data_IF_050606633737
#
_entry.id   IF_050606633737
#
_cell.length_a   1.000
_cell.length_b   1.000
_cell.length_c   1.000
_cell.angle_alpha   90.00
_cell.angle_beta   90.00
_cell.angle_gamma   90.00
#
_symmetry.space_group_name_H-M   'P 1'
#
loop_
_entity.id
_entity.type
_entity.pdbx_description
1 polymer ?
#
# COMPACT_ATOMS: atom_id res chain seq x y z
N UNK A 1 -10.32 14.59 -17.89
CA UNK A 1 -9.26 14.27 -16.44
C UNK A 1 -7.77 13.66 -17.16
N UNK A 2 -7.01 13.90 -17.63
CA UNK A 2 -5.74 13.02 -17.70
C UNK A 2 -5.34 12.34 -17.18
N UNK A 3 -4.75 11.54 -18.37
CA UNK A 3 -4.02 10.14 -17.67
C UNK A 3 -3.04 9.98 -16.04
N UNK A 4 -2.45 11.00 -16.50
CA UNK A 4 -1.21 11.23 -15.72
C UNK A 4 -1.88 11.45 -14.41
N UNK A 5 -2.86 12.37 -14.40
CA UNK A 5 -3.62 12.30 -12.68
C UNK A 5 -4.69 11.48 -12.43
N UNK A 6 -5.03 10.83 -13.65
CA UNK A 6 -5.90 9.64 -12.91
C UNK A 6 -4.77 8.11 -12.41
N UNK A 7 -3.89 8.00 -13.07
CA UNK A 7 -2.54 7.22 -12.88
C UNK A 7 -1.65 7.77 -11.19
N UNK A 8 -2.01 9.03 -10.54
CA UNK A 8 -1.23 9.92 -9.59
C UNK A 8 -2.03 10.35 -8.91
N UNK A 9 -3.33 10.56 -8.41
CA UNK A 9 -4.46 11.22 -8.49
C UNK A 9 -4.01 12.11 -6.82
N UNK A 10 -3.07 11.68 -6.05
CA UNK A 10 -2.16 12.10 -4.97
C UNK A 10 -0.35 13.17 -5.39
N UNK A 11 -0.17 12.89 -6.36
CA UNK A 11 1.01 13.08 -6.88
C UNK A 11 1.80 11.49 -6.69
N UNK A 12 3.28 11.84 -7.48
CA UNK A 12 4.67 10.77 -7.25
C UNK A 12 5.02 10.50 -5.77
N UNK A 13 5.37 9.24 -5.01
CA UNK A 13 5.83 9.63 -3.95
C UNK A 13 7.04 10.50 -4.10
N UNK A 14 7.05 11.16 -3.04
CA UNK A 14 8.35 12.13 -2.89
C UNK A 14 8.58 12.61 -1.33
N UNK A 15 9.42 11.70 -0.88
CA UNK A 15 9.67 11.67 0.31
C UNK A 15 10.78 12.92 0.78
N UNK A 16 11.03 13.34 2.34
CA UNK A 16 12.13 14.28 2.67
C UNK A 16 13.52 13.89 2.46
N UNK A 17 14.32 14.68 2.27
CA UNK A 17 15.70 14.26 1.96
C UNK A 17 16.02 13.85 3.60
N UNK A 18 15.60 14.40 4.34
CA UNK A 18 15.64 14.11 6.18
C UNK A 18 14.52 14.18 6.55
N UNK A 19 14.66 12.47 7.00
CA UNK A 19 13.07 11.91 7.63
C UNK A 19 13.70 12.06 9.40
N UNK A 20 12.96 12.28 9.80
CA UNK A 20 12.34 12.92 11.05
C UNK A 20 11.75 12.18 11.81
N UNK A 21 11.54 11.89 12.83
CA UNK A 21 11.25 10.87 14.24
C UNK A 21 9.52 11.51 13.90
N UNK A 22 9.12 12.62 13.41
CA UNK A 22 7.43 13.44 13.42
C UNK A 22 6.83 12.71 11.96
N UNK A 23 7.95 12.71 10.68
CA UNK A 23 7.57 11.71 9.67
C UNK A 23 7.06 10.58 10.28
N UNK A 24 7.62 9.81 10.63
CA UNK A 24 7.81 8.37 10.58
C UNK A 24 6.57 8.01 11.83
N UNK A 25 6.18 8.75 12.66
CA UNK A 25 5.25 8.48 13.60
C UNK A 25 3.60 8.90 12.56
N UNK A 26 3.74 9.85 11.87
CA UNK A 26 2.63 10.55 10.67
C UNK A 26 2.85 9.29 9.80
N UNK A 27 3.68 8.89 9.48
CA UNK A 27 3.28 7.78 8.65
C UNK A 27 2.88 6.58 9.19
N UNK A 28 3.39 5.96 10.74
CA UNK A 28 2.93 4.93 11.06
C UNK A 28 1.32 5.56 11.16
N UNK A 29 0.59 6.36 11.64
CA UNK A 29 -0.65 6.39 11.48
C UNK A 29 -1.80 6.26 10.49
N UNK A 30 -0.81 6.86 9.50
CA UNK A 30 -1.44 5.98 8.28
C UNK A 30 -1.83 4.96 8.01
N UNK A 31 -0.38 4.28 8.36
CA UNK A 31 -0.70 2.63 8.47
C UNK A 31 -1.83 2.21 9.11
N UNK A 32 -2.02 2.75 10.30
CA UNK A 32 -2.81 2.34 11.38
C UNK A 32 -3.88 2.35 11.00
N UNK A 33 -4.45 3.47 10.48
CA UNK A 33 -6.20 4.07 10.11
C UNK A 33 -6.39 3.44 8.76
N UNK A 34 -5.48 2.88 8.06
CA UNK A 34 -5.69 2.56 6.40
C UNK A 34 -6.92 1.74 6.39
N UNK A 35 -7.04 0.20 7.01
CA UNK A 35 -7.83 -0.64 6.65
C UNK A 35 -9.12 -0.37 6.66
N UNK A 36 -9.41 0.56 8.27
CA UNK A 36 -10.77 0.66 8.57
C UNK A 36 -11.17 2.36 7.49
N UNK A 37 -10.48 2.82 7.30
CA UNK A 37 -10.87 4.15 6.12
C UNK A 37 -10.97 3.36 4.96
N UNK A 38 -10.20 2.24 4.07
CA UNK A 38 -10.50 1.55 3.44
C UNK A 38 -11.99 0.54 3.39
N UNK A 39 -12.04 0.05 4.36
CA UNK A 39 -13.32 -0.88 4.65
C UNK A 39 -14.15 0.43 4.43
N UNK A 40 -14.23 1.69 5.29
CA UNK A 40 -15.51 2.24 5.29
C UNK A 40 -15.89 3.08 4.15
N UNK A 41 -14.89 3.54 2.79
CA UNK A 41 -14.88 3.75 1.90
C UNK A 41 -15.92 2.93 0.86
N UNK A 42 -15.41 1.31 0.46
CA UNK A 42 -15.85 0.39 -0.03
C UNK A 42 -16.81 -0.34 0.48
N UNK A 43 -17.44 -0.46 1.63
CA UNK A 43 -18.05 -1.22 2.51
C UNK A 43 -19.67 -1.54 1.42
N UNK A 44 -20.47 -0.51 1.11
CA UNK A 44 -21.56 -0.16 0.29
C UNK A 44 -21.58 -0.30 -1.38
N UNK A 45 -20.07 -0.64 -1.56
CA UNK A 45 -20.02 -0.80 -3.47
C UNK A 45 -20.89 -1.97 -3.59
N UNK A 46 -21.53 -2.31 -4.87
CA UNK A 46 -22.08 -3.38 -4.98
C UNK A 46 -20.76 -4.15 -5.86
N UNK A 47 -21.10 -5.74 -6.58
CA UNK A 47 -19.96 -6.17 -7.61
C UNK A 47 -20.03 -5.73 -8.61
N UNK A 48 -21.20 -4.70 -8.93
CA UNK A 48 -20.74 -3.84 -10.58
C UNK A 48 -19.88 -2.53 -10.36
N UNK A 49 -19.89 -2.31 -8.66
CA UNK A 49 -18.87 -0.79 -8.70
C UNK A 49 -17.76 -1.37 -8.55
N UNK A 50 -17.49 -2.02 -7.75
CA UNK A 50 -16.09 -2.99 -7.76
C UNK A 50 -15.24 -3.21 -8.73
N UNK A 51 -16.49 -4.07 -9.87
CA UNK A 51 -15.58 -4.57 -10.89
C UNK A 51 -15.52 -3.23 -11.99
N UNK A 52 -15.65 -2.22 -11.61
CA UNK A 52 -15.44 -1.18 -12.73
C UNK A 52 -14.09 -0.21 -12.25
N UNK A 53 -13.15 -0.61 -13.60
CA UNK A 53 -11.88 0.67 -13.35
C UNK A 53 -11.89 1.65 -13.02
N UNK A 54 -10.60 2.06 -11.99
CA UNK A 54 -10.69 3.05 -11.44
C UNK A 54 -10.00 4.61 -13.02
N UNK A 55 -9.57 3.84 -14.30
CA UNK A 55 -9.27 4.71 -15.35
C UNK A 55 -9.28 3.67 -16.55
N UNK A 56 -9.03 4.09 -17.63
CA UNK A 56 -9.09 2.77 -18.85
C UNK A 56 -8.05 2.47 -18.92
N UNK A 57 -8.19 0.99 -18.78
CA UNK A 57 -7.09 0.29 -18.76
C UNK A 57 -6.24 0.21 -17.78
N UNK A 58 -6.74 0.62 -16.12
CA UNK A 58 -6.33 0.31 -15.13
C UNK A 58 -7.06 -0.86 -14.49
N UNK A 59 -6.69 -1.29 -12.93
CA UNK A 59 -7.40 -2.06 -11.88
C UNK A 59 -8.58 -1.74 -12.10
N UNK A 60 -9.84 -2.69 -11.13
CA UNK A 60 -10.86 -2.36 -10.94
C UNK A 60 -10.87 -1.86 -9.35
N UNK A 61 -11.51 -1.66 -8.35
CA UNK A 61 -11.99 -0.97 -7.49
C UNK A 61 -11.47 -2.53 -6.36
N UNK A 62 -12.11 -3.73 -6.95
CA UNK A 62 -11.24 -4.95 -6.28
C UNK A 62 -10.02 -5.24 -6.70
N UNK A 63 -9.32 -5.26 -7.77
CA UNK A 63 -8.09 -5.75 -8.00
C UNK A 63 -7.47 -4.50 -6.88
N UNK A 64 -7.35 -3.72 -6.93
CA UNK A 64 -7.00 -2.44 -5.83
C UNK A 64 -6.71 -2.99 -4.41
N UNK A 65 -8.25 -3.51 -3.99
CA UNK A 65 -8.05 -3.75 -2.76
C UNK A 65 -7.30 -5.25 -2.65
N UNK A 66 -7.25 -5.93 -3.41
CA UNK A 66 -6.10 -7.14 -3.68
C UNK A 66 -5.23 -7.12 -3.17
N UNK A 67 -5.02 -6.19 -4.13
CA UNK A 67 -3.42 -5.58 -4.34
C UNK A 67 -2.34 -4.87 -3.06
N UNK A 68 -3.68 -3.97 -2.17
CA UNK A 68 -3.25 -3.10 -1.73
C UNK A 68 -3.08 -4.84 -0.39
N UNK A 69 -3.50 -5.82 -0.34
CA UNK A 69 -2.78 -6.52 0.87
C UNK A 69 -1.72 -7.58 0.47
N UNK A 70 -1.53 -7.67 -1.08
CA UNK A 70 -0.35 -8.12 -1.19
C UNK A 70 0.59 -7.11 -1.44
N UNK A 71 0.82 -6.44 -1.46
CA UNK A 71 1.48 -5.44 -1.51
C UNK A 71 2.56 -5.02 -0.13
N UNK A 72 1.26 -4.75 0.75
CA UNK A 72 1.54 -4.54 2.04
C UNK A 72 2.20 -5.73 2.88
N UNK A 73 1.74 -7.07 2.31
CA UNK A 73 2.25 -8.26 2.88
C UNK A 73 3.43 -8.45 2.33
N UNK A 74 3.97 -8.01 1.34
CA UNK A 74 5.48 -8.00 1.29
C UNK A 74 6.61 -7.32 1.80
N UNK A 75 5.74 -5.86 1.74
CA UNK A 75 6.61 -4.92 2.40
C UNK A 75 7.21 -5.41 4.01
N UNK A 76 5.93 -5.55 4.99
CA UNK A 76 5.59 -6.39 6.28
C UNK A 76 7.08 -7.19 5.72
N UNK A 77 7.19 -8.60 5.29
CA UNK A 77 7.71 -9.55 5.37
C UNK A 77 9.91 -8.59 4.67
N UNK A 78 9.85 -7.27 3.66
CA UNK A 78 10.81 -6.89 3.79
C UNK A 78 11.10 -6.41 5.07
N UNK A 79 10.81 -6.03 5.81
CA UNK A 79 10.93 -5.45 7.34
C UNK A 79 11.68 -6.57 8.34
N UNK A 80 10.96 -7.54 8.20
CA UNK A 80 11.28 -9.16 8.80
C UNK A 80 12.49 -9.62 8.37
N UNK A 81 13.07 -9.14 7.05
CA UNK A 81 14.22 -10.14 6.75
C UNK A 81 15.16 -8.81 7.07
N UNK A 82 15.00 -7.70 6.61
CA UNK A 82 16.12 -6.09 6.88
C UNK A 82 16.11 -6.22 8.29
N UNK A 83 15.76 -6.43 9.35
CA UNK A 83 15.67 -6.54 10.96
C UNK A 83 16.63 -7.98 11.20
N UNK A 84 16.70 -8.45 10.59
CA UNK A 84 17.29 -10.45 11.18
C UNK A 84 18.23 -10.71 9.83
N UNK A 85 18.65 -9.78 8.84
CA UNK A 85 19.61 -10.31 7.86
C UNK A 85 20.55 -9.34 7.66
N UNK A 86 22.11 -9.23 7.12
CA UNK A 86 22.81 -8.22 6.68
C UNK A 86 22.35 -7.51 5.10
N UNK A 87 21.89 -6.78 5.14
CA UNK A 87 21.17 -5.74 3.82
C UNK A 87 20.89 -6.67 3.12
N UNK A 88 19.65 -7.79 3.13
CA UNK A 88 19.18 -8.67 2.07
C UNK A 88 18.75 -8.26 1.19
N UNK A 89 18.85 -8.97 0.22
CA UNK A 89 18.46 -8.45 -1.55
C UNK A 89 16.57 -9.24 -1.67
N UNK A 90 15.97 -7.99 -1.54
CA UNK A 90 14.25 -9.00 -1.47
C UNK A 90 14.07 -9.43 -2.71
N UNK A 91 12.84 -10.26 -2.54
CA UNK A 91 12.51 -10.72 -3.82
C UNK A 91 11.60 -9.77 -4.10
N UNK A 92 11.24 -9.19 -5.48
CA UNK A 92 10.33 -8.67 -6.46
C UNK A 92 9.45 -9.25 -6.85
N UNK A 93 8.13 -9.05 -6.39
CA UNK A 93 6.75 -9.84 -6.56
C UNK A 93 6.14 -9.09 -7.77
N UNK A 94 5.88 -9.00 -8.81
CA UNK A 94 5.11 -8.99 -10.14
C UNK A 94 3.62 -8.41 -10.02
N UNK A 95 3.80 -7.25 -9.72
CA UNK A 95 2.16 -6.49 -8.86
C UNK A 95 1.20 -7.07 -9.89
N UNK A 96 1.51 -6.32 -11.60
CA UNK A 96 0.26 -6.77 -12.62
C UNK A 96 -0.07 -7.83 -12.90
N UNK A 97 1.16 -8.73 -12.85
CA UNK A 97 0.60 -10.40 -13.02
C UNK A 97 -0.27 -10.97 -11.82
N UNK A 98 0.28 -10.62 -10.66
CA UNK A 98 -0.49 -10.77 -9.49
C UNK A 98 -2.14 -10.51 -9.34
N UNK A 99 -2.29 -8.97 -10.08
CA UNK A 99 -3.40 -8.84 -10.50
C UNK A 99 -4.38 -9.21 -11.36
N UNK A 100 -3.79 -10.23 -12.02
CA UNK A 100 -4.69 -10.67 -12.87
C UNK A 100 -4.70 -12.50 -12.53
N UNK A 101 -4.73 -12.78 -11.28
CA UNK A 101 -5.12 -14.07 -10.75
C UNK A 101 -6.32 -13.84 -10.01
N UNK A 102 -6.70 -15.04 -10.10
CA UNK A 102 -8.57 -15.30 -9.56
C UNK A 102 -8.90 -14.92 -8.41
N UNK A 103 -8.01 -14.62 -7.70
CA UNK A 103 -8.32 -14.17 -6.36
C UNK A 103 -9.07 -11.99 -6.65
N UNK A 104 -7.37 -11.93 -6.68
CA UNK A 104 -7.76 -10.49 -7.34
C UNK A 104 -8.94 -10.09 -8.17
N UNK A 105 -9.21 -10.82 -9.04
CA UNK A 105 -10.35 -10.82 -10.10
C UNK A 105 -11.43 -11.06 -9.30
N UNK A 106 -11.77 -11.86 -8.88
CA UNK A 106 -13.25 -12.29 -8.40
C UNK A 106 -13.34 -12.92 -6.88
N UNK A 107 -12.34 -12.79 -5.70
CA UNK A 107 -12.72 -12.79 -4.59
C UNK A 107 -13.47 -12.05 -3.72
N UNK A 108 -14.42 -11.99 -2.82
CA UNK A 108 -14.59 -11.25 -1.79
C UNK A 108 -13.97 -10.33 -1.17
N UNK A 109 -14.18 -9.24 -1.46
CA UNK A 109 -13.15 -7.89 -0.94
C UNK A 109 -12.87 -8.37 0.55
N UNK A 110 -14.38 -8.71 1.18
CA UNK A 110 -13.54 -8.99 2.51
C UNK A 110 -12.53 -9.47 2.84
N UNK A 111 -11.85 -10.62 2.25
CA UNK A 111 -10.58 -11.44 2.35
C UNK A 111 -9.69 -10.40 2.59
N UNK A 112 -9.29 -9.59 1.80
CA UNK A 112 -8.20 -9.04 2.01
C UNK A 112 -8.78 -7.53 2.74
N UNK A 113 -9.47 -6.98 2.82
CA UNK A 113 -9.93 -5.92 4.08
C UNK A 113 -9.35 -6.86 5.52
N UNK A 114 -9.98 -7.89 5.72
CA UNK A 114 -9.59 -8.21 6.81
C UNK A 114 -8.37 -8.43 7.24
N UNK A 115 -8.05 -9.41 6.14
CA UNK A 115 -6.21 -9.37 6.22
C UNK A 115 -5.60 -8.31 6.07
N UNK A 116 -6.13 -7.03 5.78
CA UNK A 116 -5.25 -5.89 5.74
C UNK A 116 -5.09 -5.28 7.60
N UNK A 117 -6.50 -5.85 8.15
CA UNK A 117 -6.72 -5.28 9.53
C UNK A 117 -5.55 -5.97 10.24
N UNK A 118 -5.60 -7.21 10.19
CA UNK A 118 -4.88 -8.22 11.02
C UNK A 118 -3.11 -7.83 10.48
N UNK A 119 -2.91 -7.59 9.18
CA UNK A 119 -1.93 -7.15 9.17
C UNK A 119 -1.09 -5.62 9.57
N UNK A 120 -1.77 -5.16 9.12
CA UNK A 120 -1.85 -3.61 9.99
C UNK A 120 -1.34 -3.34 11.26
N UNK A 121 -2.69 -3.96 12.34
CA UNK A 121 -2.35 -4.13 13.37
C UNK A 121 -1.09 -4.92 13.77
N UNK A 122 -0.58 -6.43 13.51
CA UNK A 122 0.79 -6.26 13.81
C UNK A 122 2.09 -5.58 13.11
N UNK A 123 1.65 -4.93 12.29
CA UNK A 123 3.01 -4.07 11.35
C UNK A 123 2.96 -2.59 12.63
N UNK A 124 2.23 -2.18 12.86
CA UNK A 124 2.07 -0.74 13.59
C UNK A 124 2.93 -1.28 15.08
N UNK A 125 1.88 -2.61 16.09
CA UNK A 125 2.44 -2.87 16.78
C UNK A 125 3.67 -3.32 16.73
N UNK A 126 4.32 -3.44 15.66
CA UNK A 126 6.04 -4.06 15.80
C UNK A 126 6.87 -2.81 15.21
N UNK A 127 5.92 -1.59 14.04
CA UNK A 127 6.83 0.16 14.16
C UNK A 127 7.05 0.51 15.45
N UNK A 128 5.84 0.24 16.47
CA UNK A 128 6.35 1.18 17.28
C UNK A 128 6.97 0.90 18.62
N UNK A 129 7.66 -0.14 18.74
CA UNK A 129 8.44 -0.64 19.58
C UNK A 129 9.80 -0.69 18.52
N UNK A 130 10.02 -0.40 17.40
CA UNK A 130 11.38 -0.80 16.46
C UNK A 130 12.31 1.04 16.90
N UNK A 131 13.30 0.52 17.42
CA UNK A 131 14.17 1.72 17.93
C UNK A 131 14.31 2.77 16.17
N UNK A 132 14.76 3.83 15.82
CA UNK A 132 15.15 4.65 15.27
C UNK A 132 16.14 4.51 14.28
N UNK A 133 16.90 3.62 15.24
CA UNK A 133 18.74 3.46 14.89
C UNK A 133 17.90 1.76 14.16
N UNK A 134 17.28 1.15 14.22
CA UNK A 134 16.80 0.07 13.57
C UNK A 134 16.25 0.11 11.90
N UNK A 135 15.50 1.37 12.36
CA UNK A 135 15.06 2.01 10.88
C UNK A 135 15.88 2.68 10.03
N UNK A 136 17.26 2.70 10.46
CA UNK A 136 18.34 3.45 9.61
C UNK A 136 18.98 2.06 8.78
N UNK A 137 18.63 0.98 8.86
CA UNK A 137 18.22 -0.37 8.09
C UNK A 137 18.41 -0.54 6.86
N UNK A 138 18.92 -1.08 6.16
CA UNK A 138 18.65 -1.23 4.50
C UNK A 138 18.27 -2.36 3.99
N UNK A 139 17.58 -2.67 2.85
CA UNK A 139 17.35 -3.71 1.87
C UNK A 139 18.11 -2.81 0.84
N UNK A 140 17.85 -4.24 -0.08
CA UNK A 140 18.63 -3.90 -1.53
C UNK A 140 17.25 -4.23 -2.76
N UNK A 141 16.90 -3.11 -3.47
CA UNK A 141 16.09 -3.61 -4.52
C UNK A 141 16.63 -4.05 -5.77
N UNK A 142 16.01 -5.04 -6.15
CA UNK A 142 16.78 -5.92 -6.99
C UNK A 142 16.69 -5.20 -8.46
N UNK A 143 15.69 -4.52 -8.93
CA UNK A 143 15.50 -3.67 -10.35
C UNK A 143 16.25 -2.94 -10.38
N UNK A 144 16.83 -2.08 -9.46
CA UNK A 144 17.50 -0.58 -9.74
C UNK A 144 18.86 -0.66 -8.89
N UNK A 145 19.09 -1.58 -7.99
CA UNK A 145 20.08 -2.25 -7.06
C UNK A 145 19.97 -0.97 -5.85
N UNK A 146 18.70 -0.61 -5.86
CA UNK A 146 18.76 0.66 -4.68
C UNK A 146 18.31 0.43 -3.36
N UNK A 147 19.47 0.99 -2.16
CA UNK A 147 19.18 1.01 -1.21
C UNK A 147 17.93 1.47 -0.41
N UNK A 148 17.17 0.84 0.11
CA UNK A 148 15.99 1.15 0.88
C UNK A 148 16.02 1.10 1.94
N UNK A 149 15.73 1.95 2.92
CA UNK A 149 15.92 2.31 4.35
C UNK A 149 14.51 1.79 4.97
N UNK A 150 14.71 1.27 5.86
CA UNK A 150 13.13 0.92 6.82
C UNK A 150 12.23 2.22 6.61
N UNK A 151 12.93 3.35 6.85
CA UNK A 151 12.08 4.60 7.72
C UNK A 151 11.41 5.21 6.19
N UNK A 152 12.55 5.43 5.42
CA UNK A 152 12.02 5.35 3.51
C UNK A 152 11.08 4.37 3.20
N UNK A 153 11.04 3.29 3.24
CA UNK A 153 9.69 2.18 3.62
C UNK A 153 8.75 2.36 4.08
N UNK A 154 8.44 2.95 5.68
CA UNK A 154 7.54 3.72 6.07
C UNK A 154 6.39 4.10 5.51
N UNK A 155 7.69 5.34 4.72
CA UNK A 155 6.76 6.75 4.26
C UNK A 155 6.21 6.25 2.80
N UNK A 156 7.39 5.33 2.00
CA UNK A 156 6.28 4.87 0.53
C UNK A 156 5.08 4.27 0.63
N UNK A 157 5.22 3.43 1.73
CA UNK A 157 3.56 2.98 2.13
C UNK A 157 2.84 3.31 2.71
N UNK A 158 3.24 4.64 3.48
CA UNK A 158 2.36 5.71 3.59
C UNK A 158 1.60 6.02 3.11
N UNK A 159 2.55 6.61 2.01
CA UNK A 159 1.95 7.31 0.38
C UNK A 159 1.29 5.97 -0.43
N UNK A 160 1.69 5.12 -0.50
CA UNK A 160 0.64 4.05 -1.06
C UNK A 160 -0.32 3.75 -0.81
N UNK A 161 -0.73 3.81 0.41
CA UNK A 161 -2.15 3.98 1.63
C UNK A 161 -3.25 4.68 1.12
N UNK A 162 -2.65 6.23 1.02
CA UNK A 162 -3.23 7.44 0.47
C UNK A 162 -3.48 7.05 -0.94
N UNK A 163 -2.94 6.84 -1.65
CA UNK A 163 -2.25 6.44 -2.74
C UNK A 163 -3.45 5.97 -3.81
N UNK A 164 -3.61 4.54 -3.24
CA UNK A 164 -4.77 3.69 -4.02
C UNK A 164 -6.12 4.08 -3.11
N UNK A 165 -6.10 4.38 -1.92
CA UNK A 165 -7.60 5.34 -1.19
C UNK A 165 -8.10 6.37 -2.27
N UNK A 166 -7.04 7.05 -2.63
CA UNK A 166 -7.46 8.45 -4.10
C UNK A 166 -7.99 7.73 -5.40
N UNK A 167 -7.77 6.36 -5.49
CA UNK A 167 -7.59 5.73 -6.94
C UNK A 167 -9.44 5.49 -6.98
N UNK A 168 -9.39 4.61 -5.78
CA UNK A 168 -10.92 4.85 -5.34
C UNK A 168 -12.33 5.85 -5.32
N UNK A 169 -11.74 6.87 -4.28
CA UNK A 169 -12.40 7.99 -4.36
C UNK A 169 -12.43 8.62 -5.52
N UNK A 170 -11.49 8.97 -5.92
CA UNK A 170 -11.60 9.83 -7.28
C UNK A 170 -12.37 9.46 -8.34
N UNK A 171 -12.40 7.86 -8.59
CA UNK A 171 -14.06 7.58 -9.41
C UNK A 171 -14.70 7.40 -8.93
N UNK A 172 -15.15 7.23 -7.29
CA UNK A 172 -16.60 7.19 -6.53
C UNK A 172 -16.99 8.41 -6.76
N UNK A 173 -15.99 9.20 -6.53
CA UNK A 173 -16.79 11.26 -6.91
C UNK A 173 -17.06 11.52 -8.53
N UNK A 174 -16.34 10.55 -9.37
CA UNK A 174 -16.67 10.79 -11.08
C UNK A 174 -17.76 10.05 -11.50
N UNK A 175 -18.41 8.99 -10.47
CA UNK A 175 -18.88 8.30 -11.56
C UNK A 175 -20.44 8.66 -10.18
N UNK A 176 -20.40 9.63 -9.31
CA UNK A 176 -21.54 10.26 -8.40
C UNK A 176 -21.96 9.06 -7.54
N UNK A 177 -20.98 8.22 -6.92
CA UNK A 177 -21.12 7.27 -6.12
C UNK A 177 -21.20 7.66 -4.26
N UNK A 178 -20.73 8.67 -4.66
CA UNK A 178 -20.05 9.52 -3.31
C UNK A 178 -20.60 11.05 -3.31
#
# INVERSE_FOLDING_TARGET
MDLETLKYPIGKVNLPKIISKLDIEKWISILETFPQNLEFLVRNLSDKQLDTPYREGGWTIRQVIHHCYDSHHNSYTRFKWTLTEDKPIIKVYYEDRWGELNDSKSAPIILSIDALKALHAKWVYFLKDTSINSLDKKFIHPEDNDEVSLKENIGIYAWHCNHHFAHIEQLMIREGWR
#
